data_IF_720258495526
#
_entry.id   IF_720258495526
#
_cell.length_a   1.000
_cell.length_b   1.000
_cell.length_c   1.000
_cell.angle_alpha   90.00
_cell.angle_beta   90.00
_cell.angle_gamma   90.00
#
_symmetry.space_group_name_H-M   'P 1'
#
loop_
_entity.id
_entity.type
_entity.pdbx_description
1 polymer ?
#
# COMPACT_ATOMS: atom_id res chain seq x y z
N UNK A 1 -40.08 12.47 -15.62
CA UNK A 1 -39.95 12.82 -14.33
C UNK A 1 -39.98 11.02 -13.53
N UNK A 2 -38.91 11.07 -13.47
CA UNK A 2 -38.14 10.33 -12.26
C UNK A 2 -36.70 10.26 -12.66
N UNK A 3 -35.73 10.98 -12.38
CA UNK A 3 -34.10 10.84 -12.83
C UNK A 3 -33.69 10.89 -11.24
N UNK A 4 -34.15 9.49 -10.36
CA UNK A 4 -34.14 8.97 -8.99
C UNK A 4 -32.49 7.52 -9.24
N UNK A 5 -32.45 7.04 -10.51
CA UNK A 5 -31.94 5.89 -10.56
C UNK A 5 -30.16 6.46 -10.46
N UNK A 6 -29.56 7.03 -10.54
CA UNK A 6 -27.94 7.36 -11.18
C UNK A 6 -27.41 8.20 -9.85
N UNK A 7 -27.84 9.00 -8.94
CA UNK A 7 -26.83 9.45 -8.33
C UNK A 7 -25.60 8.10 -6.81
N UNK A 8 -25.97 7.22 -7.11
CA UNK A 8 -25.25 6.32 -5.77
C UNK A 8 -24.20 5.81 -6.47
N UNK A 9 -24.31 5.53 -8.18
CA UNK A 9 -23.01 5.06 -8.62
C UNK A 9 -21.83 6.06 -9.20
N UNK A 10 -22.32 7.38 -9.28
CA UNK A 10 -21.15 8.42 -9.93
C UNK A 10 -20.35 9.17 -8.80
N UNK A 11 -20.47 8.90 -7.31
CA UNK A 11 -19.95 9.72 -6.55
C UNK A 11 -18.86 8.81 -6.27
N UNK A 12 -18.22 7.68 -6.12
CA UNK A 12 -17.94 6.55 -5.88
C UNK A 12 -16.15 6.57 -6.58
N UNK A 13 -16.46 6.27 -8.14
CA UNK A 13 -15.44 6.19 -8.33
C UNK A 13 -14.54 7.24 -8.67
N UNK A 14 -14.93 8.62 -8.66
CA UNK A 14 -14.19 10.00 -9.01
C UNK A 14 -13.18 10.30 -7.60
N UNK A 15 -14.06 9.69 -6.19
CA UNK A 15 -13.87 9.96 -5.26
C UNK A 15 -12.49 9.00 -4.87
N UNK A 16 -12.56 7.43 -5.41
CA UNK A 16 -11.95 6.14 -5.57
C UNK A 16 -10.20 6.93 -6.89
N UNK A 17 -10.56 7.44 -7.61
CA UNK A 17 -9.62 7.85 -8.25
C UNK A 17 -8.56 8.84 -7.87
N UNK A 18 -9.37 10.32 -7.22
CA UNK A 18 -8.76 10.94 -6.28
C UNK A 18 -7.94 10.48 -5.37
N UNK A 19 -8.21 9.60 -4.60
CA UNK A 19 -7.58 8.87 -3.58
C UNK A 19 -6.24 8.14 -3.99
N UNK A 20 -6.51 7.40 -5.23
CA UNK A 20 -5.30 6.73 -6.18
C UNK A 20 -4.54 7.76 -6.49
N UNK A 21 -4.55 8.64 -7.25
CA UNK A 21 -3.85 9.68 -7.64
C UNK A 21 -3.04 10.07 -5.96
N UNK A 22 -3.79 10.40 -5.25
CA UNK A 22 -3.17 11.15 -4.25
C UNK A 22 -2.07 10.08 -3.38
N UNK A 23 -2.31 8.83 -3.37
CA UNK A 23 -1.60 7.85 -3.12
C UNK A 23 -0.36 7.79 -3.49
N UNK A 24 -0.61 8.09 -5.38
CA UNK A 24 0.87 7.68 -6.07
C UNK A 24 1.49 9.02 -6.03
N UNK A 25 0.90 10.07 -5.77
CA UNK A 25 2.10 11.41 -5.43
C UNK A 25 2.83 11.41 -4.17
N UNK A 26 1.57 10.44 -3.43
CA UNK A 26 3.12 10.38 -1.98
C UNK A 26 4.06 9.44 -2.48
N UNK A 27 3.68 7.69 -2.77
CA UNK A 27 4.42 6.78 -3.41
C UNK A 27 6.02 7.31 -3.98
N UNK A 28 5.65 8.46 -5.06
CA UNK A 28 6.62 9.23 -5.73
C UNK A 28 7.43 9.85 -4.95
N UNK A 29 6.75 10.19 -3.72
CA UNK A 29 7.68 11.72 -3.24
C UNK A 29 8.32 10.64 -2.20
N UNK A 30 7.81 9.49 -1.80
CA UNK A 30 8.83 8.75 -1.19
C UNK A 30 10.23 7.87 -1.93
N UNK A 31 9.92 7.34 -3.10
CA UNK A 31 10.69 7.04 -3.83
C UNK A 31 11.97 7.86 -4.10
N UNK A 32 11.64 9.30 -4.45
CA UNK A 32 13.16 10.40 -4.87
C UNK A 32 13.37 10.83 -3.48
N UNK A 33 13.07 10.10 -2.31
CA UNK A 33 13.35 10.12 -1.34
C UNK A 33 15.10 8.73 -1.02
N UNK A 34 14.44 8.02 -1.21
CA UNK A 34 15.32 7.00 -1.65
C UNK A 34 16.06 6.81 -2.94
N UNK A 35 15.67 7.38 -3.71
CA UNK A 35 16.70 7.68 -4.87
C UNK A 35 17.93 8.64 -4.59
N UNK A 36 17.35 9.69 -3.61
CA UNK A 36 18.86 10.77 -3.27
C UNK A 36 19.50 10.35 -2.23
N UNK A 37 18.70 9.35 -1.18
CA UNK A 37 19.59 8.97 0.06
C UNK A 37 21.18 7.56 -0.38
N UNK A 38 22.04 8.89 -0.08
CA UNK A 38 23.37 7.87 -0.12
C UNK A 38 23.62 6.61 0.47
N UNK A 39 22.71 6.15 1.52
CA UNK A 39 22.50 4.57 1.86
C UNK A 39 22.03 4.13 0.55
N UNK A 40 21.46 4.21 -0.48
CA UNK A 40 20.79 3.68 -1.26
C UNK A 40 21.88 3.49 -2.43
N UNK A 41 23.22 4.19 -2.60
CA UNK A 41 23.62 4.41 -4.11
C UNK A 41 24.15 3.57 -4.87
N UNK A 42 24.95 2.16 -4.05
CA UNK A 42 25.57 1.27 -4.46
C UNK A 42 24.00 0.05 -4.64
N UNK A 43 22.90 0.41 -4.24
CA UNK A 43 21.86 -0.07 -5.18
C UNK A 43 21.51 -0.31 -6.66
N UNK A 44 22.09 -1.76 -7.04
CA UNK A 44 21.51 -1.73 -8.95
C UNK A 44 20.17 -1.89 -8.90
N UNK A 45 19.04 -0.82 -9.91
CA UNK A 45 18.39 -1.13 -9.94
C UNK A 45 17.61 -0.23 -8.89
N UNK A 46 17.38 -0.09 -8.28
CA UNK A 46 16.94 0.68 -6.96
C UNK A 46 15.56 1.11 -7.60
N UNK A 47 15.63 2.05 -8.51
CA UNK A 47 14.36 2.73 -9.32
C UNK A 47 13.30 1.89 -9.52
N UNK A 48 13.79 0.80 -10.38
CA UNK A 48 13.10 -0.62 -10.92
C UNK A 48 11.92 -1.02 -9.88
N UNK A 49 13.03 -1.62 -8.53
CA UNK A 49 12.83 -2.04 -7.59
C UNK A 49 11.87 -1.02 -6.57
N UNK A 50 11.94 0.12 -6.74
CA UNK A 50 11.25 1.18 -6.11
C UNK A 50 9.63 0.84 -6.49
N UNK A 51 9.98 1.23 -7.74
CA UNK A 51 8.15 1.17 -8.69
C UNK A 51 7.85 -0.70 -8.94
N UNK A 52 8.50 -1.27 -8.94
CA UNK A 52 7.99 -2.81 -8.27
C UNK A 52 7.27 -2.62 -6.91
N UNK A 53 8.04 -2.38 -5.58
CA UNK A 53 7.19 -2.13 -5.09
C UNK A 53 5.90 -0.86 -4.68
N UNK A 54 6.31 -0.26 -5.34
CA UNK A 54 5.40 1.13 -5.41
C UNK A 54 3.72 0.29 -6.82
N UNK A 55 4.40 -0.19 -7.34
CA UNK A 55 3.30 -1.04 -8.17
C UNK A 55 1.61 -1.09 -7.67
N UNK A 56 0.77 -1.13 -8.37
CA UNK A 56 -0.98 -1.01 -8.10
C UNK A 56 -1.10 -2.65 -7.11
N UNK A 57 -0.33 -3.13 -7.83
CA UNK A 57 -0.52 -4.77 -7.12
C UNK A 57 0.17 -5.46 -6.03
N UNK A 58 0.95 -4.26 -5.14
CA UNK A 58 1.29 -4.68 -4.12
C UNK A 58 1.47 -3.58 -2.80
N UNK A 59 1.45 -2.42 -3.12
CA UNK A 59 1.09 -1.49 -2.15
C UNK A 59 -0.45 -0.43 -1.51
N UNK A 60 -0.56 -0.27 -3.59
CA UNK A 60 -1.98 0.36 -3.40
C UNK A 60 -3.15 -0.21 -3.17
N UNK A 61 -3.09 -1.53 -4.04
CA UNK A 61 -3.98 -2.56 -3.69
C UNK A 61 -4.05 -3.05 -2.12
N UNK A 62 -3.36 -2.90 -1.22
CA UNK A 62 -3.33 -3.28 0.51
C UNK A 62 -3.90 -2.53 1.27
N UNK A 63 -3.10 -1.29 0.75
CA UNK A 63 -3.50 0.04 2.34
C UNK A 63 -4.69 0.54 1.46
N UNK A 64 -6.04 -0.17 2.32
CA UNK A 64 -7.34 -0.03 1.76
C UNK A 64 -7.42 1.16 3.15
N UNK A 65 -6.85 1.58 3.85
CA UNK A 65 -7.57 2.55 4.79
C UNK A 65 -6.97 4.00 4.89
N UNK A 66 -6.36 4.22 3.14
CA UNK A 66 -5.61 5.51 2.97
C UNK A 66 -4.69 6.10 4.32
N UNK A 67 -4.35 5.29 5.32
CA UNK A 67 -2.99 5.82 6.40
C UNK A 67 -1.62 5.95 5.86
N UNK A 68 -1.57 4.99 4.59
CA UNK A 68 -0.80 4.85 4.16
C UNK A 68 0.23 3.39 4.74
N UNK A 69 -0.31 2.45 5.42
CA UNK A 69 0.12 1.94 6.39
C UNK A 69 -0.53 0.09 6.01
N UNK A 70 -0.14 -0.61 6.01
CA UNK A 70 -0.30 -2.37 5.29
C UNK A 70 -0.41 -2.41 6.77
N UNK A 71 -2.12 -2.90 7.03
CA UNK A 71 -2.24 -3.80 8.12
C UNK A 71 -2.45 -4.81 8.24
N UNK A 72 -2.57 -6.35 9.43
CA UNK A 72 -2.38 -7.52 9.80
C UNK A 72 -3.00 -7.51 8.75
N UNK A 73 -4.17 -7.52 8.14
CA UNK A 73 -5.20 -7.58 7.21
C UNK A 73 -4.76 -7.66 5.69
N UNK A 74 -3.85 -6.31 5.58
CA UNK A 74 -3.50 -6.14 4.26
C UNK A 74 -2.25 -6.86 4.09
N UNK A 75 -1.30 -7.41 4.86
CA UNK A 75 -0.58 -8.26 4.72
C UNK A 75 -1.19 -9.51 4.78
N UNK A 76 -1.85 -10.28 5.33
CA UNK A 76 -2.45 -11.30 4.90
C UNK A 76 -3.25 -11.59 3.43
N UNK A 77 -3.78 -10.39 3.19
CA UNK A 77 -4.45 -10.37 1.79
C UNK A 77 -3.06 -11.03 0.87
N UNK A 78 -1.91 -9.80 0.98
CA UNK A 78 -1.39 -9.84 -0.07
C UNK A 78 -0.39 -11.42 -0.38
N UNK A 79 0.05 -12.12 1.14
CA UNK A 79 0.42 -13.20 0.56
C UNK A 79 -0.59 -14.20 0.62
N UNK A 80 -1.74 -14.31 0.93
CA UNK A 80 -2.40 -14.72 0.35
C UNK A 80 -2.53 -15.13 -1.33
N UNK A 81 -2.97 -13.83 -1.73
CA UNK A 81 -2.79 -13.82 -3.49
C UNK A 81 -1.64 -14.08 -4.08
N UNK A 82 -0.29 -13.87 -3.14
CA UNK A 82 0.78 -14.85 -4.08
C UNK A 82 0.77 -15.82 -3.53
N UNK A 83 0.34 -16.43 -2.86
CA UNK A 83 -0.01 -18.15 -2.68
C UNK A 83 0.89 -18.54 -1.22
N UNK A 84 1.44 -17.85 -0.62
CA UNK A 84 2.58 -17.59 0.29
C UNK A 84 1.92 -17.54 1.93
N UNK A 85 0.31 -17.99 1.69
CA UNK A 85 -0.35 -18.03 3.22
C UNK A 85 0.69 -18.45 4.38
N UNK A 86 -0.16 -17.71 5.00
CA UNK A 86 0.38 -17.39 6.42
C UNK A 86 -0.17 -17.41 7.93
N UNK A 87 0.14 -18.35 8.59
CA UNK A 87 -0.44 -18.33 10.26
C UNK A 87 -0.61 -16.71 10.73
N UNK A 88 -1.51 -16.89 11.50
CA UNK A 88 -2.03 -15.82 12.53
C UNK A 88 -0.32 -15.47 13.00
N UNK A 89 0.71 -16.44 13.99
CA UNK A 89 1.63 -16.07 14.20
C UNK A 89 3.23 -15.64 13.46
N UNK A 90 2.53 -16.22 12.29
CA UNK A 90 3.79 -15.25 11.33
C UNK A 90 3.96 -14.05 10.49
N UNK A 91 2.42 -13.88 10.60
CA UNK A 91 2.29 -12.47 10.50
C UNK A 91 2.61 -11.30 11.57
N UNK A 92 2.45 -11.53 12.88
CA UNK A 92 2.60 -11.05 13.60
C UNK A 92 4.48 -11.00 14.09
N UNK A 93 5.08 -11.95 13.83
CA UNK A 93 6.42 -12.03 13.72
C UNK A 93 6.60 -10.55 12.32
N UNK A 94 6.23 -10.89 11.70
CA UNK A 94 6.63 -10.04 10.46
C UNK A 94 6.61 -8.57 10.54
N UNK A 95 5.02 -8.32 11.16
CA UNK A 95 4.61 -7.02 11.75
C UNK A 95 5.70 -6.36 12.39
N UNK A 96 5.85 -7.33 13.46
CA UNK A 96 6.97 -7.15 14.25
C UNK A 96 8.43 -6.51 13.91
N UNK A 97 9.03 -6.94 13.19
CA UNK A 97 10.57 -7.47 12.94
C UNK A 97 10.29 -5.69 12.09
N UNK A 98 9.13 -5.34 10.86
CA UNK A 98 9.28 -4.19 10.00
C UNK A 98 8.68 -3.46 10.86
N UNK A 99 8.91 -3.47 12.09
CA UNK A 99 9.07 -1.89 13.93
C UNK A 99 7.82 -0.99 12.82
N UNK A 100 7.43 -0.91 12.18
CA UNK A 100 6.04 -0.44 11.68
C UNK A 100 4.71 -0.59 12.84
N UNK A 101 4.28 -0.71 13.66
CA UNK A 101 3.23 -0.14 14.58
C UNK A 101 3.29 -0.02 15.80
N UNK A 102 3.11 1.09 16.65
CA UNK A 102 3.31 1.49 17.56
C UNK A 102 2.39 0.55 18.64
N UNK A 103 3.20 -0.06 19.03
CA UNK A 103 2.87 -0.17 20.86
C UNK A 103 0.89 -0.28 21.13
N UNK A 104 -0.08 -0.93 20.58
CA UNK A 104 -1.30 -0.98 21.23
C UNK A 104 -1.47 -2.49 20.82
N UNK A 105 -1.18 -3.83 21.30
CA UNK A 105 -1.22 -4.49 21.63
C UNK A 105 -0.39 -5.83 21.96
N UNK A 106 0.49 -5.52 23.12
CA UNK A 106 1.18 -5.55 23.74
C UNK A 106 0.14 -6.19 25.14
#
# INVERSE_FOLDING_TARGET
MSVLADYRFLTGGKAFGLLKSKQEEKLNSINEVFLSDPKYVEEEDLGSKLEAFKSKEKYMEFDLNDKGDIDMMGLKRMLEKLGLAKTHLELKKMMSELGGFGSRWI
#
